data_IF_633526241918
#
_entry.id   IF_633526241918
#
_cell.length_a   1.000
_cell.length_b   1.000
_cell.length_c   1.000
_cell.angle_alpha   90.00
_cell.angle_beta   90.00
_cell.angle_gamma   90.00
#
_symmetry.space_group_name_H-M   'P 1'
#
loop_
_entity.id
_entity.type
_entity.pdbx_description
1 polymer ?
#
# COMPACT_ATOMS: atom_id res chain seq x y z
N UNK A 1 12.88 -30.45 0.42
CA UNK A 1 12.09 -30.03 0.31
C UNK A 1 11.71 -29.44 0.32
N UNK A 2 11.62 -29.07 0.88
CA UNK A 2 11.03 -27.85 0.61
C UNK A 2 11.13 -27.05 -0.07
N UNK A 3 11.19 -26.96 -0.65
CA UNK A 3 10.81 -26.05 -0.72
C UNK A 3 9.54 -25.96 -0.74
N UNK A 4 9.24 -26.51 -1.26
CA UNK A 4 8.19 -25.77 -1.25
C UNK A 4 7.39 -25.62 -0.02
N UNK A 5 7.95 -25.32 0.69
CA UNK A 5 7.83 -25.09 1.50
C UNK A 5 7.52 -23.85 1.68
N UNK A 6 7.87 -23.51 1.72
CA UNK A 6 7.43 -22.22 1.57
C UNK A 6 6.46 -21.94 0.64
N UNK A 7 5.98 -22.34 0.31
CA UNK A 7 5.43 -21.91 -0.53
C UNK A 7 4.02 -21.46 -0.08
N UNK A 8 3.93 -22.15 1.01
CA UNK A 8 2.78 -21.47 1.18
C UNK A 8 2.68 -20.51 1.88
N UNK A 9 3.69 -20.23 1.90
CA UNK A 9 3.93 -18.92 2.20
C UNK A 9 3.01 -18.71 2.19
N UNK A 10 2.66 -18.01 3.16
CA UNK A 10 1.67 -17.50 3.19
C UNK A 10 1.55 -15.77 2.71
N UNK A 11 0.51 -15.22 2.85
CA UNK A 11 0.09 -13.58 1.96
C UNK A 11 1.20 -13.10 2.87
N UNK A 12 1.69 -13.22 4.48
CA UNK A 12 2.14 -12.59 4.95
C UNK A 12 3.87 -12.47 4.37
N UNK A 13 3.96 -13.66 3.84
CA UNK A 13 5.81 -13.42 3.29
C UNK A 13 5.59 -12.29 2.03
N UNK A 14 3.94 -11.89 1.48
CA UNK A 14 4.46 -10.65 0.59
C UNK A 14 4.63 -9.33 0.78
N UNK A 15 4.21 -9.25 2.34
CA UNK A 15 4.26 -8.24 2.96
C UNK A 15 5.26 -7.29 3.45
N UNK A 16 5.76 -6.70 3.33
CA UNK A 16 7.14 -5.98 3.70
C UNK A 16 6.87 -5.48 4.71
N UNK A 17 8.18 -4.95 5.31
CA UNK A 17 8.00 -4.21 6.24
C UNK A 17 7.87 -2.63 6.53
N UNK A 18 7.98 -2.12 7.33
CA UNK A 18 7.90 -0.76 7.88
C UNK A 18 9.03 -0.31 6.85
N UNK A 19 9.96 -0.14 7.55
CA UNK A 19 11.73 0.38 6.93
C UNK A 19 11.34 0.24 5.24
N UNK A 20 11.44 -1.44 5.26
CA UNK A 20 11.64 -1.68 3.55
C UNK A 20 10.33 -1.09 2.83
N UNK A 21 9.17 -0.97 3.28
CA UNK A 21 7.67 -0.22 3.04
C UNK A 21 8.34 1.29 2.46
N UNK A 22 9.17 1.80 3.53
CA UNK A 22 9.43 3.55 3.46
C UNK A 22 10.32 3.36 2.38
N UNK A 23 11.43 2.50 2.02
CA UNK A 23 12.36 2.66 1.09
C UNK A 23 11.67 2.52 -0.20
N UNK A 24 11.06 1.25 -0.15
CA UNK A 24 10.21 1.62 -1.35
C UNK A 24 9.40 2.45 -1.77
N UNK A 25 8.44 3.22 -1.08
CA UNK A 25 8.02 4.40 -1.20
C UNK A 25 9.22 5.49 -1.72
N UNK A 26 10.25 5.58 -0.85
CA UNK A 26 11.57 6.89 -1.09
C UNK A 26 11.77 6.53 -2.76
N UNK A 27 12.08 4.77 -2.99
CA UNK A 27 12.65 4.86 -4.71
C UNK A 27 11.82 5.40 -5.78
N UNK A 28 10.52 5.08 -5.24
CA UNK A 28 9.53 5.11 -6.20
C UNK A 28 9.40 6.82 -6.78
N UNK A 29 9.62 7.63 -5.23
CA UNK A 29 9.38 8.85 -5.73
C UNK A 29 10.57 9.64 -6.64
N UNK A 30 11.77 8.65 -5.93
CA UNK A 30 12.95 8.97 -7.23
C UNK A 30 13.12 9.05 -8.35
N UNK A 31 12.40 7.61 -8.43
CA UNK A 31 12.26 7.75 -10.07
C UNK A 31 10.71 8.60 -11.05
N UNK A 32 9.91 8.52 -10.14
CA UNK A 32 8.96 9.41 -10.40
C UNK A 32 9.75 10.87 -10.65
N UNK A 33 10.47 11.26 -9.34
CA UNK A 33 11.14 12.52 -10.11
C UNK A 33 11.91 12.85 -11.49
N UNK A 34 12.97 11.72 -11.90
CA UNK A 34 13.71 11.65 -12.39
C UNK A 34 13.02 11.44 -13.96
N UNK A 35 11.62 10.89 -13.84
CA UNK A 35 11.19 10.21 -15.05
C UNK A 35 10.13 11.03 -15.58
N UNK A 36 9.56 11.50 -14.86
CA UNK A 36 8.17 12.15 -14.79
C UNK A 36 6.76 11.15 -14.68
N UNK A 37 6.96 10.30 -14.19
CA UNK A 37 6.31 9.08 -13.80
C UNK A 37 5.65 9.38 -12.74
N UNK A 38 4.45 9.16 -12.35
CA UNK A 38 3.62 9.10 -11.63
C UNK A 38 3.87 8.10 -10.41
N UNK A 39 3.42 7.40 -9.65
CA UNK A 39 2.55 6.89 -8.39
C UNK A 39 1.55 7.16 -7.39
N UNK A 40 0.44 5.66 -7.13
CA UNK A 40 -0.49 6.34 -5.82
C UNK A 40 0.24 5.31 -4.92
N UNK A 41 -0.43 6.09 -3.77
CA UNK A 41 -0.34 5.04 -2.73
C UNK A 41 -1.68 5.00 -1.60
N UNK A 42 -1.90 3.74 -1.35
CA UNK A 42 -3.11 3.67 -0.82
C UNK A 42 -3.16 3.21 0.74
N UNK A 43 -3.10 4.12 1.62
CA UNK A 43 -2.71 3.68 2.90
C UNK A 43 -4.39 3.18 4.01
N UNK A 44 -4.25 2.12 4.16
CA UNK A 44 -5.40 1.36 5.11
C UNK A 44 -5.20 1.50 6.43
N UNK A 45 -5.52 2.23 7.48
CA UNK A 45 -5.34 2.33 8.77
C UNK A 45 -6.38 1.73 9.53
N UNK A 46 -6.01 0.72 10.29
CA UNK A 46 -6.89 -0.16 10.81
C UNK A 46 -6.81 0.17 13.08
N UNK A 47 -7.80 0.02 13.36
CA UNK A 47 -7.77 -0.21 14.76
C UNK A 47 -7.97 -1.23 15.75
N UNK A 48 -6.66 -2.28 14.89
CA UNK A 48 -6.80 -3.67 16.08
C UNK A 48 -5.14 -3.49 15.42
N UNK A 49 -4.58 -4.70 16.67
CA UNK A 49 -3.11 -5.28 16.28
C UNK A 49 -3.05 -6.30 15.06
N UNK A 50 -2.66 -5.89 13.63
CA UNK A 50 -3.05 -6.39 12.30
C UNK A 50 -1.71 -6.98 11.91
N UNK A 51 -0.42 -7.22 12.05
CA UNK A 51 0.50 -7.45 11.77
C UNK A 51 0.02 -9.19 11.78
N UNK A 52 -0.31 -9.71 12.96
CA UNK A 52 -0.58 -11.31 12.99
C UNK A 52 -1.99 -11.39 12.94
N UNK A 53 -2.90 -10.40 12.74
CA UNK A 53 -4.17 -11.08 12.30
C UNK A 53 -4.96 -11.71 11.13
N UNK A 54 -5.38 -12.78 11.70
CA UNK A 54 -5.53 -13.77 10.35
C UNK A 54 -6.50 -13.22 9.35
N UNK A 55 -7.43 -12.67 9.69
CA UNK A 55 -8.90 -12.41 8.82
C UNK A 55 -7.72 -10.77 7.75
N UNK A 56 -6.44 -10.30 8.42
CA UNK A 56 -6.31 -9.21 7.47
C UNK A 56 -5.03 -10.42 6.76
N UNK A 57 -4.41 -11.34 7.34
CA UNK A 57 -4.08 -12.22 6.16
C UNK A 57 -4.43 -12.47 5.13
N UNK A 58 -5.69 -13.49 5.38
CA UNK A 58 -6.62 -13.53 4.28
C UNK A 58 -7.12 -12.60 3.40
N UNK A 59 -7.38 -11.27 3.75
CA UNK A 59 -7.80 -10.08 2.85
C UNK A 59 -6.57 -10.12 2.28
N UNK A 60 -4.95 -9.85 2.57
CA UNK A 60 -4.09 -9.16 2.20
C UNK A 60 -3.53 -10.46 1.26
N UNK A 61 -4.18 -11.82 1.29
CA UNK A 61 -4.29 -12.83 0.08
C UNK A 61 -4.98 -12.01 -1.05
N UNK A 62 -6.36 -12.06 -0.52
CA UNK A 62 -7.21 -11.21 -1.93
C UNK A 62 -6.63 -10.38 -2.31
N UNK A 63 -6.05 -9.12 -2.23
CA UNK A 63 -5.35 -8.12 -2.13
C UNK A 63 -4.50 -8.47 -3.15
N UNK A 64 -3.46 -9.40 -3.37
CA UNK A 64 -2.23 -9.95 -3.92
C UNK A 64 -2.69 -10.26 -5.26
N UNK A 65 -3.94 -10.95 -5.12
CA UNK A 65 -4.53 -11.14 -6.54
C UNK A 65 -4.96 -10.21 -7.44
N UNK A 66 -5.00 -8.82 -6.81
CA UNK A 66 -5.87 -7.95 -7.60
C UNK A 66 -4.89 -6.84 -7.73
N UNK A 67 -3.45 -7.32 -7.25
CA UNK A 67 -2.36 -5.62 -7.80
C UNK A 67 -1.71 -6.53 -8.95
N UNK A 68 -0.83 -5.64 -9.85
CA UNK A 68 0.10 -6.15 -10.31
C UNK A 68 1.54 -6.71 -9.58
N UNK A 69 2.11 -7.70 -10.34
CA UNK A 69 3.27 -8.01 -9.84
C UNK A 69 4.15 -6.46 -9.07
N UNK A 70 4.14 -5.38 -9.94
CA UNK A 70 5.19 -4.41 -9.42
C UNK A 70 4.60 -3.61 -8.45
N UNK A 71 3.50 -3.79 -8.05
CA UNK A 71 2.99 -3.34 -6.87
C UNK A 71 3.47 -3.85 -5.95
N UNK A 72 3.64 -2.74 -4.23
CA UNK A 72 3.67 -3.50 -3.25
C UNK A 72 3.41 -3.57 -2.27
N UNK A 73 2.90 -4.49 -1.46
CA UNK A 73 2.20 -4.54 -0.26
C UNK A 73 3.13 -4.07 0.85
N UNK A 74 2.94 -3.19 1.95
CA UNK A 74 3.58 -3.36 2.73
C UNK A 74 2.71 -2.73 4.25
N UNK A 75 3.69 -2.49 5.36
CA UNK A 75 3.49 -1.93 6.42
C UNK A 75 3.86 -0.49 6.42
N UNK A 76 2.82 0.49 6.10
CA UNK A 76 2.97 1.94 6.18
C UNK A 76 3.63 2.33 7.69
N UNK A 77 2.91 2.28 8.70
CA UNK A 77 3.31 2.08 9.74
C UNK A 77 2.54 1.21 10.87
N UNK A 78 2.19 1.50 11.96
CA UNK A 78 1.88 0.78 12.85
C UNK A 78 0.01 0.65 12.50
N UNK A 79 -0.14 -0.63 12.42
CA UNK A 79 -1.69 -0.90 12.11
C UNK A 79 -2.03 -0.04 10.76
N UNK A 80 -1.62 0.43 9.89
CA UNK A 80 -1.48 0.80 8.83
C UNK A 80 -0.77 0.41 7.37
N UNK A 81 -1.91 -0.85 6.66
CA UNK A 81 -1.22 -1.16 5.47
C UNK A 81 -1.04 -0.21 4.29
N UNK A 82 -0.22 -0.39 3.58
CA UNK A 82 0.15 0.18 2.68
C UNK A 82 0.41 -0.54 1.11
N UNK A 83 -0.42 0.04 0.28
CA UNK A 83 0.00 -0.54 -1.27
C UNK A 83 0.20 0.78 -2.23
N UNK A 84 1.38 0.51 -2.81
CA UNK A 84 2.14 1.45 -3.36
C UNK A 84 1.81 0.83 -4.79
N UNK A 85 1.45 1.31 -5.93
CA UNK A 85 1.31 1.53 -7.57
C UNK A 85 1.60 2.39 -8.05
N UNK A 86 3.36 2.02 -8.49
CA UNK A 86 3.90 2.52 -9.84
C UNK A 86 3.03 2.86 -11.14
N UNK A 87 3.72 3.85 -11.40
CA UNK A 87 2.96 4.42 -12.99
C UNK A 87 1.43 4.29 -12.55
N UNK A 88 0.56 4.93 -12.03
CA UNK A 88 -0.31 4.63 -11.41
C UNK A 88 -1.02 6.28 -11.02
N UNK A 89 -2.02 6.53 -11.84
CA UNK A 89 -2.97 8.32 -11.33
C UNK A 89 -3.51 8.19 -10.53
N UNK A 90 -3.59 8.98 -9.67
CA UNK A 90 -5.15 8.78 -8.87
C UNK A 90 -6.25 8.59 -9.63
N UNK A 91 -6.53 9.08 -11.05
CA UNK A 91 -7.82 8.18 -11.67
C UNK A 91 -7.60 6.61 -12.00
N UNK A 92 -6.77 6.57 -12.12
CA UNK A 92 -6.07 4.95 -12.44
C UNK A 92 -5.97 4.12 -11.41
N UNK A 93 -5.93 4.17 -10.13
CA UNK A 93 -5.80 3.99 -8.27
C UNK A 93 -7.32 3.95 -8.01
N UNK A 94 -8.16 4.76 -8.50
CA UNK A 94 -9.42 4.99 -7.82
C UNK A 94 -10.11 4.02 -7.84
N UNK A 95 -10.51 2.85 -9.20
CA UNK A 95 -11.15 2.03 -8.60
C UNK A 95 -10.98 1.00 -7.98
N UNK A 96 -9.71 0.43 -8.28
CA UNK A 96 -8.74 -0.53 -7.30
C UNK A 96 -8.63 -0.03 -6.05
N UNK A 97 -8.80 0.85 -5.28
CA UNK A 97 -8.51 1.30 -4.06
C UNK A 97 -9.77 0.98 -3.52
N UNK A 98 -11.18 1.27 -3.95
CA UNK A 98 -12.54 0.61 -3.74
C UNK A 98 -12.47 -0.62 -3.68
N UNK A 99 -12.12 -1.29 -4.70
CA UNK A 99 -12.04 -2.83 -4.45
C UNK A 99 -11.01 -3.49 -3.46
N UNK A 100 -9.79 -2.48 -3.33
CA UNK A 100 -9.51 -3.17 -1.77
C UNK A 100 -10.12 -3.05 -0.05
N UNK A 101 -10.14 -1.76 -0.51
CA UNK A 101 -11.00 -1.31 0.84
C UNK A 101 -12.56 -2.44 1.14
N UNK A 102 -12.79 -2.69 0.14
CA UNK A 102 -13.89 -3.76 0.34
C UNK A 102 -13.69 -4.97 0.50
N UNK A 103 -12.36 -5.41 0.09
CA UNK A 103 -12.24 -6.58 0.55
C UNK A 103 -11.62 -6.47 2.15
N UNK A 104 -10.80 -5.28 2.46
CA UNK A 104 -10.63 -5.11 3.73
C UNK A 104 -12.18 -5.08 4.54
N UNK A 105 -12.67 -4.58 4.46
CA UNK A 105 -14.33 -4.38 5.11
C UNK A 105 -14.91 -5.61 5.43
N UNK A 106 -14.68 -6.12 4.02
CA UNK A 106 -15.15 -7.80 4.13
C UNK A 106 -14.83 -8.46 5.13
N UNK A 107 -14.07 -8.46 5.58
CA UNK A 107 -13.42 -8.99 6.48
C UNK A 107 -12.91 -8.67 7.98
N UNK A 108 -13.23 -7.72 7.95
CA UNK A 108 -13.23 -6.96 9.63
C UNK A 108 -14.99 -6.77 9.55
N UNK A 109 -14.99 -5.92 11.10
CA UNK A 109 -15.89 -4.97 11.93
C UNK A 109 -15.93 -4.05 11.61
N UNK A 110 -16.87 -3.31 10.82
CA UNK A 110 -16.91 -1.46 10.85
C UNK A 110 -15.84 -0.71 11.20
N UNK A 111 -16.05 -1.23 13.04
CA UNK A 111 -14.98 -0.14 13.63
C UNK A 111 -13.84 -0.58 13.83
N UNK A 112 -13.14 -1.72 13.34
CA UNK A 112 -11.65 -2.19 12.92
C UNK A 112 -11.45 -1.54 11.99
N UNK A 113 -11.91 -0.55 10.72
CA UNK A 113 -11.32 -0.02 9.76
C UNK A 113 -11.38 1.40 10.08
N UNK A 114 -10.52 2.24 9.99
CA UNK A 114 -10.35 3.17 10.62
C UNK A 114 -10.90 4.31 9.38
N UNK A 115 -9.45 3.66 8.47
CA UNK A 115 -9.49 5.33 6.88
C UNK A 115 -9.11 4.18 5.57
N UNK A 116 -9.74 4.56 4.43
CA UNK A 116 -8.69 4.08 3.70
C UNK A 116 -8.63 5.07 2.86
N UNK A 117 -7.61 5.62 2.56
CA UNK A 117 -6.77 7.17 2.03
C UNK A 117 -6.07 6.65 0.58
N UNK A 118 -6.26 7.20 -0.50
CA UNK A 118 -5.97 7.42 -1.74
C UNK A 118 -4.49 8.04 -2.28
N UNK A 119 -3.70 8.70 -1.90
CA UNK A 119 -2.81 9.55 -2.46
C UNK A 119 -2.19 9.22 -3.70
N UNK A 120 -1.82 10.35 -4.71
CA UNK A 120 -1.30 10.18 -5.96
C UNK A 120 0.19 10.96 -5.52
N UNK A 121 1.60 10.80 -6.53
CA UNK A 121 2.30 12.02 -6.86
C UNK A 121 2.64 11.55 -7.80
N UNK A 122 2.80 13.26 -8.44
CA UNK A 122 3.10 13.41 -9.83
C UNK A 122 4.73 14.47 -9.72
N UNK A 123 5.46 14.56 -9.74
CA UNK A 123 6.49 15.42 -10.06
C UNK A 123 6.43 16.86 -10.54
N UNK A 124 5.41 17.20 -11.64
CA UNK A 124 5.25 17.36 -12.64
C UNK A 124 4.10 18.84 -12.02
N UNK A 125 2.94 18.28 -11.64
CA UNK A 125 1.52 18.77 -11.66
C UNK A 125 1.38 19.04 -10.14
N UNK A 126 2.21 18.68 -9.12
CA UNK A 126 1.71 18.89 -7.61
C UNK A 126 2.86 20.15 -6.67
N UNK A 127 2.44 21.49 -6.80
CA UNK A 127 3.24 21.91 -6.17
C UNK A 127 3.55 21.41 -4.41
N UNK A 128 4.47 21.35 -4.17
CA UNK A 128 5.32 21.13 -3.10
C UNK A 128 4.33 21.53 -1.88
N UNK A 129 3.98 22.95 -1.90
CA UNK A 129 3.02 23.75 -0.80
C UNK A 129 1.59 23.32 -0.55
N UNK A 130 1.12 21.93 -1.91
CA UNK A 130 -0.05 21.85 -1.58
C UNK A 130 0.57 19.65 -1.86
N UNK A 131 1.25 19.51 -1.12
CA UNK A 131 1.52 17.89 -0.97
C UNK A 131 1.06 17.66 0.41
N UNK A 132 0.43 16.50 0.42
CA UNK A 132 -0.28 16.04 1.90
C UNK A 132 1.06 15.91 2.47
N UNK A 133 0.80 16.09 3.87
CA UNK A 133 1.75 16.06 5.48
C UNK A 133 2.62 14.94 4.58
N UNK A 134 1.87 13.43 4.36
CA UNK A 134 2.87 12.27 4.08
C UNK A 134 3.72 12.17 3.52
N UNK A 135 3.60 13.13 2.23
CA UNK A 135 4.81 13.35 1.30
C UNK A 135 5.84 14.62 1.53
N UNK A 136 5.51 15.11 2.44
CA UNK A 136 6.34 15.59 3.01
C UNK A 136 7.57 15.12 3.43
N UNK A 137 6.81 14.54 4.56
CA UNK A 137 7.59 13.41 5.11
C UNK A 137 8.59 12.18 4.47
N UNK A 138 8.47 12.06 3.21
CA UNK A 138 9.10 11.18 3.00
C UNK A 138 10.30 11.90 2.26
N UNK A 139 10.01 12.99 2.17
CA UNK A 139 11.29 14.22 1.51
C UNK A 139 12.15 13.76 2.47
N UNK A 140 12.84 13.91 4.06
CA UNK A 140 13.61 13.66 4.51
C UNK A 140 14.09 12.46 4.59
#
# INVERSE_FOLDING_TARGET
>A
VGFFKSTRDSSRDLVIGKEAFQQAIAKERYRSDRGNNQYSLLIISLAIPSEEDERIGEAIALIRKRIRAIDEIGWYDENQLGILLPFTSMAGADGLADEICGIITTHLEPAECLSCELFSYDSETVPEAEMPLWKKNLKK
#
